data_IF_375697417378
#
_entry.id   IF_375697417378
#
_cell.length_a   1.000
_cell.length_b   1.000
_cell.length_c   1.000
_cell.angle_alpha   90.00
_cell.angle_beta   90.00
_cell.angle_gamma   90.00
#
_symmetry.space_group_name_H-M   'P 1'
#
loop_
_entity.id
_entity.type
_entity.pdbx_description
1 polymer ?
#
# COMPACT_ATOMS: atom_id res chain seq x y z
N UNK A 1 -13.86 8.33 24.00
CA UNK A 1 -12.60 7.82 24.22
C UNK A 1 -11.60 7.86 22.94
N UNK A 2 -11.16 8.68 22.77
CA UNK A 2 -9.16 8.69 22.45
C UNK A 2 -8.21 8.02 22.48
N UNK A 3 -8.46 6.42 22.27
CA UNK A 3 -7.20 5.90 22.15
C UNK A 3 -6.71 5.69 20.83
N UNK A 4 -5.58 6.00 20.48
CA UNK A 4 -4.78 5.77 19.48
C UNK A 4 -5.04 4.46 19.55
N UNK A 5 -4.64 3.50 18.78
CA UNK A 5 -3.95 2.60 18.78
C UNK A 5 -2.41 2.60 19.38
N UNK A 6 -1.42 2.01 19.58
CA UNK A 6 -0.35 2.00 20.35
C UNK A 6 0.35 1.40 19.40
N UNK A 7 0.30 1.33 18.22
CA UNK A 7 0.93 0.87 16.97
C UNK A 7 2.17 1.09 16.24
N UNK A 8 3.35 2.07 17.59
CA UNK A 8 4.03 2.95 17.24
C UNK A 8 5.29 2.15 17.07
N UNK A 9 5.49 0.89 17.50
CA UNK A 9 6.23 -0.18 17.91
C UNK A 9 6.09 -1.06 16.66
N UNK A 10 5.31 -1.46 16.05
CA UNK A 10 4.79 -2.18 14.85
C UNK A 10 5.23 -1.59 13.67
N UNK A 11 6.37 -2.78 13.09
CA UNK A 11 7.04 -2.01 11.85
C UNK A 11 6.12 -2.16 10.68
N UNK A 12 6.40 -1.09 9.51
CA UNK A 12 5.26 -0.98 8.52
C UNK A 12 5.69 -2.33 7.71
N UNK A 13 4.51 -2.66 7.11
CA UNK A 13 4.52 -3.42 6.17
C UNK A 13 4.96 -3.32 5.01
N UNK A 14 5.21 -2.28 4.47
CA UNK A 14 5.91 -1.93 3.71
C UNK A 14 6.98 -0.72 4.01
N UNK A 15 7.89 -1.51 4.34
CA UNK A 15 9.08 -0.35 5.33
C UNK A 15 10.40 -0.29 4.62
N UNK A 16 11.19 0.63 4.23
CA UNK A 16 12.48 0.62 3.69
C UNK A 16 12.25 1.36 2.41
N UNK A 17 12.48 0.78 1.26
CA UNK A 17 12.42 1.47 0.12
C UNK A 17 11.08 1.83 -0.56
N UNK A 18 10.14 1.42 0.02
CA UNK A 18 8.33 1.59 -0.09
C UNK A 18 7.81 2.28 0.62
N UNK A 19 8.25 3.07 1.76
CA UNK A 19 7.69 3.88 2.76
C UNK A 19 6.79 5.17 1.96
N UNK A 20 7.84 5.21 0.59
CA UNK A 20 7.17 6.37 -0.21
C UNK A 20 5.69 6.36 -0.45
N UNK A 21 4.98 4.50 -0.68
CA UNK A 21 4.29 4.44 -0.84
C UNK A 21 3.03 5.08 0.41
N UNK A 22 3.42 5.24 1.49
CA UNK A 22 2.29 5.93 2.63
C UNK A 22 2.60 7.69 2.66
N UNK A 23 3.51 8.02 1.68
CA UNK A 23 3.67 9.18 1.55
C UNK A 23 2.44 10.26 0.65
N UNK A 24 2.51 9.28 -0.66
CA UNK A 24 1.60 9.48 -1.88
C UNK A 24 0.09 9.36 -1.21
N UNK A 25 0.04 8.00 -0.08
CA UNK A 25 -1.62 8.00 0.76
C UNK A 25 -1.78 9.18 1.32
N UNK A 26 -0.74 9.54 2.18
CA UNK A 26 -1.19 10.79 2.79
C UNK A 26 -1.15 12.14 2.33
N UNK A 27 -0.44 12.29 0.87
CA UNK A 27 -0.63 13.24 0.21
C UNK A 27 -1.79 13.75 -0.47
N UNK A 28 -2.49 12.20 -0.93
CA UNK A 28 -3.82 12.16 -1.32
C UNK A 28 -4.83 12.87 -0.35
N UNK A 29 -5.01 11.46 0.86
CA UNK A 29 -5.88 11.88 1.70
C UNK A 29 -5.79 13.87 2.10
N UNK A 30 -4.59 14.26 2.45
CA UNK A 30 -4.64 15.88 2.30
C UNK A 30 -5.93 16.94 1.07
N UNK A 31 -4.85 16.30 -0.25
CA UNK A 31 -5.64 16.42 -1.42
C UNK A 31 -7.26 16.54 -1.36
N UNK A 32 -7.22 15.14 -1.18
CA UNK A 32 -9.19 14.66 -0.76
C UNK A 32 -9.83 15.54 0.52
N UNK A 33 -8.82 16.30 1.43
CA UNK A 33 -9.53 17.05 2.20
C UNK A 33 -9.96 18.49 1.97
N UNK A 34 -8.95 19.11 1.25
CA UNK A 34 -8.85 20.17 0.62
C UNK A 34 -9.82 20.11 -1.49
N UNK A 35 -10.31 19.41 -1.16
CA UNK A 35 -11.05 18.83 -2.25
C UNK A 35 -10.60 19.34 -3.60
N UNK A 36 -9.09 19.25 -3.81
CA UNK A 36 -7.65 19.59 -4.79
C UNK A 36 -8.32 17.85 -5.52
N UNK A 37 -9.33 17.70 -6.60
CA UNK A 37 -9.66 16.89 -7.02
C UNK A 37 -8.46 16.08 -8.11
N UNK A 38 -7.78 17.03 -8.83
CA UNK A 38 -6.51 16.93 -9.56
C UNK A 38 -5.60 16.25 -9.07
N UNK A 39 -5.08 17.44 -8.08
CA UNK A 39 -3.91 16.45 -7.15
C UNK A 39 -3.99 15.25 -6.54
N UNK A 40 -5.45 14.76 -5.75
CA UNK A 40 -5.51 13.80 -5.30
C UNK A 40 -5.63 12.83 -6.69
N UNK A 41 -6.20 12.90 -7.51
CA UNK A 41 -6.32 11.72 -8.27
C UNK A 41 -4.61 11.31 -9.05
N UNK A 42 -3.83 12.04 -9.03
CA UNK A 42 -2.31 12.29 -9.76
C UNK A 42 -1.60 11.54 -8.47
N UNK A 43 -1.62 11.74 -7.05
CA UNK A 43 -1.42 11.23 -6.33
C UNK A 43 -1.88 9.90 -5.47
N UNK A 44 -2.81 9.10 -5.87
CA UNK A 44 -3.21 8.10 -6.03
C UNK A 44 -3.10 7.34 -7.06
N UNK A 45 -2.44 8.33 -8.41
CA UNK A 45 -2.22 7.08 -9.01
C UNK A 45 -0.55 6.70 -9.06
N UNK A 46 0.14 7.93 -8.24
CA UNK A 46 1.61 7.40 -7.92
C UNK A 46 1.79 6.41 -6.66
N UNK A 47 0.66 6.54 -6.04
CA UNK A 47 0.31 5.13 -4.87
C UNK A 47 0.09 3.86 -5.84
N UNK A 48 -0.97 3.68 -6.45
CA UNK A 48 -1.02 3.07 -7.05
C UNK A 48 0.29 1.93 -7.36
N UNK A 49 0.84 3.06 -8.66
CA UNK A 49 2.14 2.55 -9.11
C UNK A 49 3.54 1.84 -7.85
N UNK A 50 3.57 2.37 -7.40
CA UNK A 50 4.27 2.03 -5.74
C UNK A 50 3.69 0.74 -5.29
N UNK A 51 2.23 0.72 -4.93
CA UNK A 51 1.44 -0.53 -4.66
C UNK A 51 1.75 -1.75 -5.13
N UNK A 52 1.86 -1.74 -6.50
CA UNK A 52 2.06 -2.79 -7.70
C UNK A 52 3.26 -2.75 -7.53
N UNK A 53 4.27 -2.34 -7.32
CA UNK A 53 5.80 -2.84 -7.13
C UNK A 53 6.02 -3.20 -5.86
N UNK A 54 5.59 -2.68 -4.85
CA UNK A 54 5.51 -3.38 -3.15
C UNK A 54 5.38 -5.03 -3.68
N UNK A 55 3.71 -5.09 -4.34
CA UNK A 55 3.07 -6.52 -4.07
C UNK A 55 3.88 -7.43 -4.63
N UNK A 56 5.03 -6.99 -5.93
CA UNK A 56 5.38 -7.62 -7.13
C UNK A 56 6.67 -8.42 -5.68
N UNK A 57 7.43 -7.66 -5.50
CA UNK A 57 8.34 -7.96 -4.53
C UNK A 57 7.90 -8.30 -3.43
N UNK A 58 6.71 -8.59 -2.49
CA UNK A 58 6.24 -9.04 -1.50
C UNK A 58 5.75 -10.64 -1.54
N UNK A 59 5.51 -10.61 -3.24
CA UNK A 59 5.14 -12.21 -3.31
C UNK A 59 6.15 -13.11 -3.56
N UNK A 60 7.13 -12.41 -4.14
CA UNK A 60 8.61 -13.25 -4.67
C UNK A 60 8.85 -14.28 -3.05
N UNK A 61 9.00 -13.57 -1.89
CA UNK A 61 8.97 -14.85 -0.81
C UNK A 61 8.41 -14.87 0.10
N UNK A 62 6.86 -14.53 -0.45
CA UNK A 62 5.37 -15.27 -0.08
C UNK A 62 4.98 -15.59 -0.87
N UNK A 63 5.27 -16.55 -2.09
CA UNK A 63 3.85 -17.18 -3.03
C UNK A 63 3.13 -17.31 -2.30
N UNK A 64 1.54 -17.39 -3.34
CA UNK A 64 0.54 -17.82 -3.27
C UNK A 64 0.46 -19.61 -2.09
N UNK A 65 -0.04 -19.27 -1.74
CA UNK A 65 0.01 -20.97 -1.24
C UNK A 65 -0.90 -21.72 -2.09
N UNK A 66 -0.84 -22.67 -2.98
CA UNK A 66 -0.88 -23.13 -4.37
C UNK A 66 -2.51 -23.00 -3.97
N UNK A 67 -3.05 -22.30 -5.32
CA UNK A 67 -4.38 -22.50 -5.69
C UNK A 67 -4.36 -24.26 -6.39
N UNK A 68 -5.16 -24.68 -5.45
CA UNK A 68 -5.27 -26.12 -5.79
C UNK A 68 -4.89 -26.79 -7.15
N UNK A 69 -3.26 -26.93 -7.38
CA UNK A 69 -3.23 -27.33 -8.56
C UNK A 69 -4.25 -27.91 -9.44
N UNK A 70 -4.56 -27.54 -10.84
CA UNK A 70 -5.32 -28.36 -11.98
C UNK A 70 -4.89 -29.63 -11.94
N UNK A 71 -5.64 -30.76 -11.49
CA UNK A 71 -5.51 -32.04 -11.91
C UNK A 71 -6.33 -32.63 -12.69
N UNK A 72 -4.44 -32.56 -13.99
CA UNK A 72 -5.73 -33.00 -15.26
C UNK A 72 -5.77 -34.99 -15.10
N UNK A 73 -7.25 -34.72 -14.60
CA UNK A 73 -7.52 -36.31 -14.69
C UNK A 73 -8.32 -36.86 -16.29
#
# INVERSE_FOLDING_TARGET
PSSYPEDRDVPLRASGPWEELYVHYLGAMVDYHHQDTDAYNDAMRLFGAASDEYRQHYHRPHPPRSSGGFQNL
#
